data_IF_097283267883
#
_entry.id   IF_097283267883
#
_cell.length_a   1.000
_cell.length_b   1.000
_cell.length_c   1.000
_cell.angle_alpha   90.00
_cell.angle_beta   90.00
_cell.angle_gamma   90.00
#
_symmetry.space_group_name_H-M   'P 1'
#
loop_
_entity.id
_entity.type
_entity.pdbx_description
1 polymer ?
#
# COMPACT_ATOMS: atom_id res chain seq x y z
N UNK A 1 -27.97 10.28 -17.90
CA UNK A 1 -27.32 9.69 -16.75
C UNK A 1 -26.33 11.21 -16.71
N UNK A 2 -26.26 11.79 -15.48
CA UNK A 2 -25.10 12.99 -15.56
C UNK A 2 -24.11 11.92 -14.27
N UNK A 3 -23.09 11.56 -14.96
CA UNK A 3 -22.03 11.44 -14.69
C UNK A 3 -21.12 12.43 -13.44
N UNK A 4 -21.63 12.43 -12.32
CA UNK A 4 -20.72 13.46 -11.50
C UNK A 4 -19.44 12.56 -10.88
N UNK A 5 -18.58 14.03 -11.54
CA UNK A 5 -17.55 13.34 -11.09
C UNK A 5 -17.08 13.51 -9.86
N UNK A 6 -17.29 12.59 -8.72
CA UNK A 6 -17.06 12.49 -7.44
C UNK A 6 -15.44 12.41 -7.16
N UNK A 7 -14.70 13.54 -6.49
CA UNK A 7 -13.10 13.40 -6.26
C UNK A 7 -12.97 12.35 -5.68
N UNK A 8 -12.13 11.79 -5.74
CA UNK A 8 -11.25 10.75 -4.93
C UNK A 8 -10.10 11.46 -3.52
N UNK A 9 -10.13 10.98 -2.81
CA UNK A 9 -8.92 11.41 -1.49
C UNK A 9 -8.28 10.56 -1.29
N UNK A 10 -6.77 10.33 -0.90
CA UNK A 10 -6.00 9.78 -0.15
C UNK A 10 -4.90 10.19 0.32
N UNK A 11 -4.40 9.58 1.38
CA UNK A 11 -3.63 10.01 2.34
C UNK A 11 -2.38 8.35 2.10
N UNK A 12 -1.25 9.16 2.30
CA UNK A 12 -0.71 8.22 2.33
C UNK A 12 0.44 8.36 3.46
N UNK A 13 1.09 7.65 4.33
CA UNK A 13 2.58 7.78 5.10
C UNK A 13 3.41 6.66 4.90
N UNK A 14 4.22 6.71 5.07
CA UNK A 14 5.59 6.10 5.48
C UNK A 14 6.78 6.30 6.45
N UNK A 15 7.10 5.46 6.67
CA UNK A 15 8.12 5.68 7.83
C UNK A 15 9.41 4.45 7.21
N UNK A 16 10.74 4.75 7.09
CA UNK A 16 11.63 4.27 7.29
C UNK A 16 11.87 3.74 8.67
N UNK A 17 12.47 2.85 9.34
CA UNK A 17 12.75 1.84 9.97
C UNK A 17 14.55 1.93 9.88
N UNK A 18 15.24 2.40 10.24
CA UNK A 18 16.80 1.97 10.22
C UNK A 18 17.02 1.97 8.75
N UNK A 19 17.84 1.56 8.55
CA UNK A 19 18.69 1.77 6.89
C UNK A 19 17.85 0.46 6.11
N UNK A 20 17.21 -0.65 6.81
CA UNK A 20 16.90 -2.02 5.93
C UNK A 20 15.47 -1.67 5.87
N UNK A 21 14.52 -1.60 6.74
CA UNK A 21 12.84 -1.56 6.69
C UNK A 21 12.01 -0.33 6.14
N UNK A 22 11.36 -0.40 5.68
CA UNK A 22 10.19 0.91 5.25
C UNK A 22 9.18 0.17 5.62
N UNK A 23 7.93 0.46 6.59
CA UNK A 23 6.99 0.39 6.62
C UNK A 23 5.84 1.72 6.00
N UNK A 24 4.28 1.44 5.79
CA UNK A 24 3.82 2.60 5.30
C UNK A 24 2.14 1.89 5.14
N UNK A 25 1.47 3.39 4.67
CA UNK A 25 0.09 2.48 4.87
C UNK A 25 -0.24 3.72 3.56
N UNK A 26 -1.80 3.47 3.18
CA UNK A 26 -2.04 4.10 2.33
C UNK A 26 -3.73 4.26 2.61
N UNK A 27 -4.43 5.56 2.76
CA UNK A 27 -5.86 5.41 3.07
C UNK A 27 -6.39 6.24 1.84
N UNK A 28 -7.69 5.63 1.28
CA UNK A 28 -8.06 6.17 0.25
C UNK A 28 -9.77 6.25 0.52
N UNK A 29 -10.37 6.79 -0.14
CA UNK A 29 -12.14 7.26 -0.32
C UNK A 29 -12.65 8.07 -0.84
N UNK A 30 -13.79 6.90 -1.37
CA UNK A 30 -14.21 7.67 -2.23
C UNK A 30 -15.68 7.82 -2.35
N UNK A 31 -16.50 8.76 -2.06
CA UNK A 31 -18.06 8.80 -1.91
C UNK A 31 -18.71 7.97 -0.97
N UNK A 32 -17.82 8.31 0.48
CA UNK A 32 -18.50 7.26 1.69
C UNK A 32 -18.72 5.92 1.95
N UNK A 33 -18.38 4.85 1.11
CA UNK A 33 -19.08 4.00 0.00
C UNK A 33 -17.93 3.27 0.28
N UNK A 34 -16.60 3.88 -0.59
CA UNK A 34 -15.05 2.67 -0.77
C UNK A 34 -14.18 3.37 -0.12
N UNK A 35 -13.41 2.09 0.80
CA UNK A 35 -12.22 3.01 1.53
C UNK A 35 -11.74 1.79 1.38
N UNK A 36 -10.30 1.88 1.11
CA UNK A 36 -9.74 1.40 0.85
C UNK A 36 -8.33 1.68 1.80
N UNK A 37 -8.00 0.63 2.96
CA UNK A 37 -7.03 0.46 3.46
C UNK A 37 -5.86 -0.30 2.97
N UNK A 38 -4.78 0.40 2.71
CA UNK A 38 -3.23 -0.35 2.12
C UNK A 38 -2.50 -0.12 3.35
N UNK A 39 -1.54 -1.39 3.18
CA UNK A 39 -0.31 -1.10 4.04
C UNK A 39 0.74 -1.83 3.22
N UNK A 40 2.22 -1.15 3.38
CA UNK A 40 2.96 -1.89 2.31
C UNK A 40 4.43 -2.39 3.44
N UNK A 41 5.57 -3.10 3.11
CA UNK A 41 6.48 -3.12 3.99
C UNK A 41 7.64 -3.39 2.84
N UNK A 42 8.64 -3.16 3.09
CA UNK A 42 9.91 -3.16 1.82
C UNK A 42 10.94 -3.36 2.69
N UNK A 43 11.71 -4.67 2.46
CA UNK A 43 12.81 -4.71 3.11
C UNK A 43 14.08 -4.60 2.29
N UNK A 44 15.15 -3.38 2.57
CA UNK A 44 16.04 -3.64 1.74
C UNK A 44 17.65 -4.18 2.11
N UNK A 45 17.51 -5.15 0.96
CA UNK A 45 19.17 -5.83 1.54
C UNK A 45 20.24 -5.53 0.33
N UNK A 46 20.59 -4.51 0.12
CA UNK A 46 21.62 -3.92 -0.63
C UNK A 46 20.70 -3.50 -2.00
N UNK A 47 21.28 -4.35 -2.78
CA UNK A 47 21.11 -4.16 -4.41
C UNK A 47 19.66 -4.92 -4.66
N UNK A 48 18.53 -5.58 -3.45
CA UNK A 48 18.06 -6.34 -3.11
C UNK A 48 17.04 -5.58 -2.52
N UNK A 49 15.78 -5.38 -3.19
CA UNK A 49 14.68 -4.65 -2.76
C UNK A 49 13.84 -6.05 -2.29
N UNK A 50 12.85 -5.98 -1.13
CA UNK A 50 11.54 -7.68 -1.38
C UNK A 50 10.70 -6.29 -1.01
N UNK A 51 9.19 -6.39 -1.26
CA UNK A 51 8.60 -5.61 -1.01
C UNK A 51 7.11 -6.95 -0.49
N UNK A 52 5.96 -6.38 0.23
CA UNK A 52 4.81 -6.71 0.60
C UNK A 52 3.87 -5.89 0.31
N UNK A 53 2.27 -5.41 -0.17
CA UNK A 53 1.81 -4.53 -0.27
C UNK A 53 0.49 -5.74 -0.38
N UNK A 54 -0.84 -4.42 0.67
CA UNK A 54 -1.92 -5.19 0.71
C UNK A 54 -2.74 -4.17 0.18
N UNK A 55 -3.82 -4.15 -0.23
CA UNK A 55 -5.36 -3.78 -0.61
C UNK A 55 -5.99 -4.13 -0.01
N UNK A 56 -6.85 -3.02 0.59
CA UNK A 56 -8.11 -3.02 0.99
C UNK A 56 -8.37 -3.91 1.96
N UNK A 57 -7.08 -3.86 3.13
CA UNK A 57 -6.92 -4.50 4.36
C UNK A 57 -7.94 -4.43 5.28
N UNK A 58 -8.87 -3.28 5.21
CA UNK A 58 -10.28 -3.29 5.89
C UNK A 58 -11.18 -4.58 5.43
N UNK A 59 -11.29 -4.75 4.52
CA UNK A 59 -12.24 -6.22 3.86
C UNK A 59 -12.10 -7.04 5.18
N UNK A 60 -10.49 -7.32 5.31
CA UNK A 60 -10.00 -8.82 5.99
C UNK A 60 -10.62 -8.49 7.38
N UNK A 61 -10.57 -7.31 8.21
CA UNK A 61 -11.33 -7.21 9.15
C UNK A 61 -12.51 -6.46 9.28
N UNK A 62 -13.59 -6.46 8.47
CA UNK A 62 -15.15 -6.54 8.28
C UNK A 62 -15.39 -7.31 7.87
N UNK A 63 -16.47 -7.88 8.44
CA UNK A 63 -17.13 -9.41 8.07
C UNK A 63 -17.99 -8.98 6.48
N UNK A 64 -18.35 -7.93 5.82
CA UNK A 64 -18.91 -7.47 4.94
C UNK A 64 -17.97 -8.35 3.50
N UNK A 65 -18.72 -9.06 3.05
CA UNK A 65 -18.59 -10.02 1.79
C UNK A 65 -18.30 -9.19 0.02
N UNK A 66 -17.38 -7.72 0.59
CA UNK A 66 -16.54 -7.53 -0.49
C UNK A 66 -15.51 -7.94 -0.42
N UNK A 67 -15.29 -8.85 -1.46
CA UNK A 67 -14.07 -10.33 -1.59
C UNK A 67 -13.16 -9.41 -2.11
N UNK A 68 -12.21 -7.94 -2.02
CA UNK A 68 -11.66 -7.44 -2.80
C UNK A 68 -10.07 -6.91 -2.03
N UNK A 69 -9.62 -8.22 -1.10
CA UNK A 69 -8.70 -7.75 -0.58
C UNK A 69 -7.84 -8.38 -1.29
N UNK A 70 -6.52 -7.61 -1.97
CA UNK A 70 -5.31 -7.94 -2.76
C UNK A 70 -3.82 -7.82 -1.86
N UNK A 71 -3.04 -8.93 -2.18
CA UNK A 71 -1.71 -9.18 -1.19
C UNK A 71 -0.95 -9.20 -3.17
N UNK A 72 0.28 -8.63 -2.90
CA UNK A 72 0.94 -8.52 -4.02
C UNK A 72 2.57 -8.51 -3.25
N UNK A 73 3.39 -9.34 -3.40
CA UNK A 73 4.70 -9.37 -3.25
C UNK A 73 5.62 -9.60 -4.24
N UNK A 74 6.72 -9.23 -3.87
CA UNK A 74 7.90 -9.15 -5.35
C UNK A 74 9.33 -8.74 -4.79
N UNK A 75 10.30 -9.57 -5.72
CA UNK A 75 12.10 -8.79 -5.02
C UNK A 75 11.87 -7.76 -6.76
N UNK A 76 12.91 -6.51 -6.73
CA UNK A 76 13.15 -5.71 -7.10
C UNK A 76 14.74 -5.32 -6.95
N UNK A 77 15.36 -5.29 -8.31
CA UNK A 77 17.10 -4.79 -7.79
C UNK A 77 16.52 -3.11 -8.24
N UNK A 78 17.78 -2.91 -7.21
CA UNK A 78 17.74 -1.44 -7.03
C UNK A 78 19.39 -1.07 -7.82
N UNK A 79 19.09 -0.47 -8.99
CA UNK A 79 20.51 0.24 -9.56
C UNK A 79 20.89 1.53 -8.57
N UNK A 80 20.15 1.89 -7.60
CA UNK A 80 20.45 3.42 -7.29
C UNK A 80 21.09 2.87 -6.22
N UNK A 81 21.77 1.86 -5.79
CA UNK A 81 22.35 1.45 -4.40
C UNK A 81 24.24 1.48 -4.56
N UNK A 82 24.52 2.91 -4.34
CA UNK A 82 25.68 3.48 -3.49
C UNK A 82 26.32 2.43 -2.17
N UNK A 83 27.14 2.31 -2.21
CA UNK A 83 27.46 1.06 -0.91
C UNK A 83 27.44 2.36 -0.05
N UNK A 84 26.91 2.04 1.35
CA UNK A 84 26.87 3.08 2.33
C UNK A 84 28.85 3.21 2.65
#
# INVERSE_FOLDING_TARGET
EEKTNIPLFGAYFSAKVGNAIELGTLYSTKNDQWLNLGFHTILYLGPVQVFAITDNALDFLTTDPWHNFHFRGGINLRFDYENP
#
